data_IF_052411405344
#
_entry.id   IF_052411405344
#
_cell.length_a   1.000
_cell.length_b   1.000
_cell.length_c   1.000
_cell.angle_alpha   90.00
_cell.angle_beta   90.00
_cell.angle_gamma   90.00
#
_symmetry.space_group_name_H-M   'P 1'
#
loop_
_entity.id
_entity.type
_entity.pdbx_description
1 polymer ?
#
# COMPACT_ATOMS: atom_id res chain seq x y z
N UNK A 1 -20.53 -8.63 21.14
CA UNK A 1 -19.21 -9.24 22.11
C UNK A 1 -17.89 -8.19 21.37
N UNK A 2 -17.11 -7.55 21.81
CA UNK A 2 -15.69 -7.18 21.22
C UNK A 2 -15.02 -7.86 20.57
N UNK A 3 -14.98 -7.21 19.08
CA UNK A 3 -13.16 -7.39 18.55
C UNK A 3 -12.81 -6.36 17.82
N UNK A 4 -12.36 -4.87 18.30
CA UNK A 4 -11.53 -4.22 17.12
C UNK A 4 -10.54 -5.19 17.09
N UNK A 5 -10.41 -5.45 16.23
CA UNK A 5 -9.14 -5.97 15.16
C UNK A 5 -8.72 -5.26 14.74
N UNK A 6 -7.21 -4.57 15.38
CA UNK A 6 -6.26 -3.61 14.92
C UNK A 6 -5.96 -3.75 13.47
N UNK A 7 -5.95 -2.88 12.52
CA UNK A 7 -5.53 -3.55 10.84
C UNK A 7 -4.15 -3.28 10.93
N UNK A 8 -3.37 -3.62 9.91
CA UNK A 8 -1.72 -3.08 9.79
C UNK A 8 -1.99 -2.02 8.87
N UNK A 9 -1.71 -0.84 9.05
CA UNK A 9 -1.48 0.09 7.71
C UNK A 9 0.00 -0.38 6.83
N UNK A 10 -0.42 -0.98 5.59
CA UNK A 10 0.93 -0.95 4.71
C UNK A 10 0.40 0.62 4.10
N UNK A 11 1.23 1.20 4.15
CA UNK A 11 1.52 2.35 3.45
C UNK A 11 2.19 2.01 1.97
N UNK A 12 1.49 2.09 0.54
CA UNK A 12 1.64 2.25 -0.38
C UNK A 12 2.79 3.31 -0.75
N UNK A 13 2.13 4.24 -0.02
CA UNK A 13 2.55 5.82 -0.20
C UNK A 13 3.57 5.87 0.41
N UNK A 14 4.97 6.18 0.65
CA UNK A 14 5.98 6.82 1.96
C UNK A 14 7.04 7.82 1.29
N UNK A 15 7.21 8.89 1.76
CA UNK A 15 8.11 9.95 1.77
C UNK A 15 9.58 9.70 1.04
N UNK A 16 10.00 10.11 0.23
CA UNK A 16 11.49 10.23 -0.35
C UNK A 16 12.11 10.70 1.01
N UNK A 17 13.18 10.24 1.35
CA UNK A 17 14.55 11.05 2.32
C UNK A 17 15.24 11.28 1.71
N UNK A 18 15.43 12.04 0.91
CA UNK A 18 17.16 12.32 0.30
C UNK A 18 17.87 12.12 1.40
N UNK A 19 19.38 11.05 1.60
CA UNK A 19 20.25 12.07 2.55
C UNK A 19 21.05 12.89 2.28
N UNK A 20 20.72 13.96 1.32
CA UNK A 20 20.95 15.34 1.29
C UNK A 20 20.02 16.53 2.14
N UNK A 21 19.23 15.84 3.27
CA UNK A 21 18.66 16.45 4.36
C UNK A 21 18.94 17.86 4.88
N UNK A 22 20.49 18.07 4.92
CA UNK A 22 21.29 19.36 5.20
C UNK A 22 20.80 20.40 3.84
N UNK A 23 19.65 20.65 3.60
CA UNK A 23 19.57 22.06 2.93
C UNK A 23 18.86 22.20 1.45
N UNK A 24 18.51 20.79 0.77
CA UNK A 24 18.20 21.17 -0.19
C UNK A 24 16.53 19.78 0.13
N UNK A 25 15.59 21.10 -0.42
CA UNK A 25 14.09 20.16 -0.60
C UNK A 25 13.82 18.64 -0.46
N UNK A 26 12.48 18.43 -0.49
CA UNK A 26 11.77 16.86 -0.91
C UNK A 26 11.70 16.36 -1.84
N UNK A 27 12.71 17.13 -2.94
CA UNK A 27 12.53 16.58 -4.43
C UNK A 27 11.42 16.91 -5.04
N UNK A 28 11.55 16.17 -6.05
CA UNK A 28 10.39 15.82 -6.97
C UNK A 28 9.10 15.07 -7.00
N UNK A 29 8.12 14.60 -7.12
CA UNK A 29 7.02 13.60 -6.86
C UNK A 29 5.89 13.17 -7.75
N UNK A 30 5.34 12.12 -7.67
CA UNK A 30 4.67 11.58 -8.81
C UNK A 30 3.16 12.65 -8.82
N UNK A 31 2.34 13.23 -7.31
CA UNK A 31 1.61 14.60 -7.21
C UNK A 31 2.24 15.54 -6.19
N UNK A 32 2.56 15.15 -5.16
CA UNK A 32 3.11 16.07 -4.29
C UNK A 32 4.37 16.24 -4.47
N UNK A 33 5.80 17.33 -3.98
CA UNK A 33 6.79 17.19 -3.87
C UNK A 33 7.54 15.72 -2.76
N UNK A 34 8.61 15.17 -2.82
CA UNK A 34 8.81 13.87 -1.66
C UNK A 34 7.76 12.92 -2.14
N UNK A 35 6.98 12.50 -2.68
CA UNK A 35 5.97 11.24 -2.80
C UNK A 35 5.71 10.76 -4.43
N UNK A 36 6.23 9.60 -4.55
CA UNK A 36 6.18 8.82 -5.26
C UNK A 36 5.13 7.69 -5.11
N UNK A 37 4.32 7.51 -6.15
CA UNK A 37 3.20 5.84 -6.44
C UNK A 37 4.48 4.75 -6.68
N UNK A 38 3.87 3.88 -5.94
CA UNK A 38 4.78 2.66 -6.11
C UNK A 38 4.88 2.29 -7.76
N UNK A 39 3.66 1.95 -8.06
CA UNK A 39 3.74 1.95 -9.68
C UNK A 39 4.85 2.84 -10.41
N UNK A 40 5.47 3.87 -10.19
CA UNK A 40 6.35 4.66 -10.62
C UNK A 40 7.93 4.18 -10.46
N UNK A 41 8.29 2.95 -9.54
CA UNK A 41 9.07 2.28 -8.44
C UNK A 41 9.37 1.35 -8.73
N UNK A 42 11.31 1.17 -9.24
CA UNK A 42 11.97 1.44 -8.77
C UNK A 42 12.56 2.79 -10.00
N UNK A 43 13.00 3.92 -9.32
CA UNK A 43 13.55 4.81 -10.57
C UNK A 43 14.47 4.29 -11.16
N UNK A 44 13.94 4.88 -12.35
CA UNK A 44 15.64 4.65 -13.95
C UNK A 44 17.01 4.83 -12.89
N UNK A 45 18.06 3.93 -12.51
CA UNK A 45 19.39 4.01 -12.15
C UNK A 45 19.36 3.79 -10.76
N UNK A 46 18.24 3.69 -9.89
CA UNK A 46 17.92 3.28 -8.76
C UNK A 46 18.30 1.72 -8.34
N UNK A 47 18.94 1.38 -7.43
CA UNK A 47 18.77 0.00 -6.87
C UNK A 47 18.15 -0.16 -5.60
N UNK A 48 17.39 -1.39 -5.96
CA UNK A 48 16.06 -1.44 -5.05
C UNK A 48 16.56 -2.38 -4.10
N UNK A 49 16.26 -1.70 -2.80
CA UNK A 49 16.75 -3.65 -1.70
C UNK A 49 16.03 -3.59 -0.36
N UNK A 50 16.08 -5.05 0.13
CA UNK A 50 15.31 -5.54 0.75
C UNK A 50 15.65 -6.07 1.58
N UNK A 51 15.17 -5.33 2.91
CA UNK A 51 15.98 -6.08 4.12
C UNK A 51 14.96 -7.00 4.83
N UNK A 52 15.27 -8.39 4.70
CA UNK A 52 14.41 -9.73 5.34
C UNK A 52 14.41 -9.66 6.82
N UNK A 53 15.62 -8.93 7.39
CA UNK A 53 15.27 -9.13 9.16
C UNK A 53 14.62 -8.10 9.75
N UNK A 54 14.47 -6.83 8.73
CA UNK A 54 13.50 -5.66 9.60
C UNK A 54 12.03 -5.72 8.60
N UNK A 55 11.87 -6.16 7.34
CA UNK A 55 10.84 -6.42 6.56
C UNK A 55 10.51 -4.92 6.01
N UNK A 56 11.73 -4.50 5.49
CA UNK A 56 11.63 -3.42 5.08
C UNK A 56 12.57 -2.98 3.71
N UNK A 57 11.97 -2.03 2.67
CA UNK A 57 12.47 -1.82 1.62
C UNK A 57 12.89 -0.04 1.08
N UNK A 58 14.08 -0.02 0.63
CA UNK A 58 14.10 1.37 -0.10
C UNK A 58 14.92 0.81 -1.95
N UNK A 59 14.45 1.96 -2.17
CA UNK A 59 15.79 2.52 -3.29
C UNK A 59 16.67 3.28 -3.13
N UNK A 60 18.12 2.96 -3.82
CA UNK A 60 18.81 4.19 -3.73
C UNK A 60 19.48 4.51 -5.03
N UNK A 61 19.34 6.11 -5.36
CA UNK A 61 20.44 6.25 -6.39
C UNK A 61 21.68 6.90 -6.64
N UNK A 62 22.81 6.08 -6.19
CA UNK A 62 23.96 6.61 -6.25
C UNK A 62 24.22 8.34 -6.79
N UNK A 63 24.19 7.86 -8.11
CA UNK A 63 24.12 9.66 -8.79
C UNK A 63 23.30 10.88 -8.10
N UNK A 64 21.86 10.77 -8.10
CA UNK A 64 21.02 11.47 -7.86
C UNK A 64 21.50 11.58 -6.00
N UNK A 65 21.87 10.59 -5.25
CA UNK A 65 22.07 10.35 -3.97
C UNK A 65 20.40 10.36 -3.46
N UNK A 66 19.08 9.86 -4.24
CA UNK A 66 17.83 9.82 -4.07
C UNK A 66 17.75 8.44 -3.30
N UNK A 67 16.83 8.57 -2.09
CA UNK A 67 16.77 7.76 -1.44
C UNK A 67 15.06 7.39 -0.95
N UNK A 68 14.36 6.28 -1.19
CA UNK A 68 12.71 6.43 -1.25
C UNK A 68 12.50 4.81 -1.01
N UNK A 69 12.14 5.56 0.27
CA UNK A 69 11.13 4.23 0.91
C UNK A 69 9.94 4.09 0.68
N UNK A 70 9.62 2.95 0.32
CA UNK A 70 8.43 1.92 -0.07
C UNK A 70 8.77 0.36 0.16
N UNK A 71 7.62 -0.40 0.04
CA UNK A 71 6.74 -1.45 0.87
C UNK A 71 7.76 -1.86 -0.72
N UNK A 72 8.12 -3.26 -1.29
CA UNK A 72 8.05 -4.33 -1.88
C UNK A 72 7.51 -5.44 -1.84
N UNK A 73 7.02 -6.27 -2.94
CA UNK A 73 6.22 -7.90 -2.42
C UNK A 73 6.82 -8.97 -1.43
N UNK A 74 7.66 -8.83 -0.81
CA UNK A 74 8.66 -9.56 -0.04
C UNK A 74 8.20 -8.54 1.30
N UNK A 75 8.26 -7.64 1.20
CA UNK A 75 8.12 -6.61 2.29
C UNK A 75 6.65 -6.80 2.93
N UNK A 76 5.92 -6.92 2.29
CA UNK A 76 4.14 -7.21 2.17
C UNK A 76 4.24 -8.35 2.55
N UNK A 77 4.93 -9.56 1.83
CA UNK A 77 4.81 -10.97 2.32
C UNK A 77 4.89 -11.25 4.08
N UNK A 78 6.08 -10.50 4.26
CA UNK A 78 6.39 -10.41 5.54
C UNK A 78 5.70 -9.67 6.89
N UNK A 79 5.07 -8.75 6.19
CA UNK A 79 3.94 -8.22 6.98
C UNK A 79 2.69 -8.93 7.35
N UNK A 80 2.35 -9.94 6.12
CA UNK A 80 1.42 -10.19 6.30
C UNK A 80 1.43 -11.74 7.61
N UNK A 81 2.72 -11.87 7.67
CA UNK A 81 2.84 -13.19 7.93
C UNK A 81 3.19 -12.52 9.82
N UNK A 82 3.69 -11.23 9.60
CA UNK A 82 3.29 -10.48 11.05
C UNK A 82 1.67 -10.37 11.43
N UNK A 83 0.92 -10.17 10.36
CA UNK A 83 -0.75 -10.14 10.92
C UNK A 83 -1.40 -11.52 11.41
N UNK A 84 -0.68 -12.20 10.51
CA UNK A 84 -1.46 -13.99 10.57
C UNK A 84 -0.63 -14.48 12.01
N UNK A 85 0.55 -14.06 12.69
CA UNK A 85 1.15 -14.29 14.09
C UNK A 85 0.57 -13.74 15.37
N UNK A 86 0.52 -12.65 14.99
CA UNK A 86 -0.86 -11.67 15.42
C UNK A 86 -1.73 -11.59 16.27
N UNK A 87 -2.76 -12.23 15.21
CA UNK A 87 -3.99 -12.52 14.76
C UNK A 87 -4.60 -11.10 14.42
N UNK A 88 -4.14 -10.54 13.67
CA UNK A 88 -5.12 -9.01 13.64
C UNK A 88 -5.69 -9.13 12.10
N UNK A 89 -6.31 -7.98 11.83
CA UNK A 89 -7.92 -7.82 11.56
C UNK A 89 -7.79 -8.10 9.61
N UNK A 90 -6.30 -7.77 9.30
CA UNK A 90 -5.76 -8.23 7.99
C UNK A 90 -4.98 -6.97 7.47
N UNK A 91 -5.00 -6.68 6.12
CA UNK A 91 -3.84 -5.35 5.92
C UNK A 91 -5.55 -4.43 5.38
N UNK A 92 -4.65 -2.95 5.17
CA UNK A 92 -4.78 -2.53 4.80
C UNK A 92 -3.95 -1.59 3.71
N UNK A 93 -4.45 -0.37 2.39
CA UNK A 93 -3.56 -0.06 1.87
C UNK A 93 -4.12 1.24 1.77
N UNK A 94 -3.06 2.64 1.75
CA UNK A 94 -3.23 3.91 0.83
C UNK A 94 -2.87 4.14 0.08
N UNK A 95 -3.01 4.49 -1.35
CA UNK A 95 -4.28 4.05 -2.28
C UNK A 95 -3.83 3.19 -3.04
N UNK A 96 -5.18 3.04 -3.45
CA UNK A 96 -5.28 2.00 -4.57
C UNK A 96 -4.76 2.08 -6.22
N UNK A 97 -4.46 3.37 -6.17
CA UNK A 97 -4.51 3.94 -7.50
C UNK A 97 -2.53 4.43 -7.46
N UNK A 98 -2.01 4.01 -6.72
CA UNK A 98 -0.57 4.20 -7.02
C UNK A 98 -0.14 2.53 -7.07
N UNK A 99 -1.04 1.64 -6.71
CA UNK A 99 -0.44 0.25 -6.62
C UNK A 99 0.02 0.04 -8.20
N UNK A 100 0.78 -1.50 -8.48
CA UNK A 100 0.79 -1.55 -9.97
C UNK A 100 -0.19 -2.52 -10.06
N UNK A 101 -0.36 -2.96 -11.12
CA UNK A 101 -1.06 -4.45 -12.10
C UNK A 101 -0.70 -5.14 -12.32
N UNK A 102 1.09 -5.31 -12.20
CA UNK A 102 1.65 -6.79 -12.46
C UNK A 102 1.55 -7.54 -11.54
N UNK A 103 2.30 -8.92 -11.48
CA UNK A 103 3.31 -9.63 -10.71
C UNK A 103 3.85 -9.05 -9.41
N UNK A 104 4.07 -7.11 -9.22
CA UNK A 104 4.43 -7.16 -7.93
C UNK A 104 3.26 -6.29 -7.13
N UNK A 105 2.00 -5.87 -8.16
CA UNK A 105 1.10 -5.91 -6.90
C UNK A 105 1.02 -6.15 -5.53
N UNK A 106 1.26 -4.78 -4.60
CA UNK A 106 1.29 -4.82 -3.36
C UNK A 106 -0.51 -5.52 -2.69
N UNK A 107 -1.43 -5.03 -3.07
CA UNK A 107 -2.85 -5.79 -2.84
C UNK A 107 -3.13 -7.04 -3.31
N UNK A 108 -2.15 -7.71 -4.30
CA UNK A 108 -2.50 -9.02 -5.06
C UNK A 108 -0.94 -9.49 -3.86
N UNK A 109 -0.28 -9.44 -3.60
CA UNK A 109 0.65 -9.87 -2.95
C UNK A 109 0.11 -10.38 -1.30
N UNK A 110 -0.64 -9.41 -0.63
CA UNK A 110 -1.15 -9.71 0.68
C UNK A 110 -2.74 -10.48 0.68
N UNK A 111 -3.46 -10.35 -0.36
CA UNK A 111 -4.38 -11.41 -0.76
C UNK A 111 -3.81 -12.33 -0.48
N UNK A 112 -3.26 -13.15 -1.69
CA UNK A 112 -2.39 -14.09 -1.96
C UNK A 112 -1.89 -14.76 -0.60
N UNK A 113 -1.26 -14.08 -0.01
CA UNK A 113 -0.23 -14.33 1.47
C UNK A 113 -1.54 -14.30 2.16
N UNK A 114 -2.54 -13.76 2.55
CA UNK A 114 -3.64 -13.41 3.41
C UNK A 114 -4.49 -14.98 3.61
N UNK A 115 -4.48 -15.34 2.09
CA UNK A 115 -5.71 -16.66 1.99
C UNK A 115 -7.38 -16.62 2.18
N UNK A 116 -7.51 -15.72 3.34
CA UNK A 116 -8.79 -16.17 3.88
C UNK A 116 -9.37 -14.79 3.90
N UNK A 117 -10.20 -14.15 3.23
CA UNK A 117 -10.26 -12.98 3.05
C UNK A 117 -12.11 -13.28 3.93
N UNK A 118 -12.03 -12.17 4.56
CA UNK A 118 -13.78 -11.61 4.72
C UNK A 118 -14.66 -11.95 3.72
N UNK A 119 -15.44 -12.59 3.86
CA UNK A 119 -16.36 -13.24 2.80
C UNK A 119 -18.15 -12.79 3.45
N UNK A 120 -18.22 -11.41 4.21
CA UNK A 120 -19.31 -11.11 4.42
C UNK A 120 -20.37 -10.70 3.32
N UNK A 121 -21.10 -10.87 3.11
CA UNK A 121 -21.94 -10.08 1.96
C UNK A 121 -22.50 -8.59 2.20
N UNK A 122 -21.74 -8.29 1.06
CA UNK A 122 -22.29 -6.10 1.20
C UNK A 122 -24.06 -5.64 1.20
N UNK A 123 -24.01 -4.73 1.95
CA UNK A 123 -25.22 -4.36 2.11
C UNK A 123 -26.10 -3.56 0.32
N UNK A 124 -26.87 -3.98 -0.32
CA UNK A 124 -27.30 -3.52 -1.32
C UNK A 124 -28.72 -3.18 -1.61
N UNK A 125 -29.59 -3.32 -0.22
CA UNK A 125 -30.92 -2.69 -0.40
C UNK A 125 -30.94 -1.48 0.53
N UNK A 126 -31.11 -0.47 -0.28
CA UNK A 126 -31.18 0.78 0.20
C UNK A 126 -32.24 1.75 0.20
N UNK A 127 -33.57 1.08 0.34
CA UNK A 127 -35.22 0.98 0.32
C UNK A 127 -35.44 2.87 0.70
N UNK A 128 -34.62 3.20 1.40
CA UNK A 128 -35.26 5.10 2.11
C UNK A 128 -34.02 5.40 1.43
N UNK A 129 -33.03 5.30 0.69
CA UNK A 129 -32.07 6.09 -0.22
C UNK A 129 -33.31 7.33 -1.32
N UNK A 130 -32.83 8.64 -0.43
CA UNK A 130 -33.37 9.93 -1.57
C UNK A 130 -33.09 9.80 -3.38
N UNK A 131 -32.30 8.86 -3.35
CA UNK A 131 -32.05 8.76 -4.66
C UNK A 131 -32.62 7.65 -5.57
N UNK A 132 -32.90 7.91 -6.83
CA UNK A 132 -34.19 6.36 -7.42
C UNK A 132 -33.40 4.82 -7.79
N UNK A 133 -31.89 5.73 -8.67
CA UNK A 133 -31.13 4.75 -8.90
C UNK A 133 -30.63 3.77 -8.18
N UNK A 134 -30.36 4.29 -6.78
CA UNK A 134 -29.64 3.37 -5.63
C UNK A 134 -30.77 2.57 -4.97
N UNK A 135 -32.09 3.52 -4.74
CA UNK A 135 -33.40 2.69 -4.00
C UNK A 135 -33.61 1.77 -4.84
N UNK A 136 -33.31 2.01 -6.02
CA UNK A 136 -33.90 0.67 -7.46
C UNK A 136 -32.79 -0.44 -7.17
N UNK A 137 -31.54 -0.59 -6.92
CA UNK A 137 -30.42 -1.28 -7.14
C UNK A 137 -29.83 -0.93 -8.31
N UNK A 138 -29.93 0.15 -8.68
CA UNK A 138 -29.11 0.66 -10.32
C UNK A 138 -30.05 -0.54 -11.66
N UNK A 139 -31.46 -0.83 -11.08
CA UNK A 139 -32.22 -1.19 -12.70
C UNK A 139 -32.76 0.10 -12.98
N UNK A 140 -32.62 -0.16 -14.48
CA UNK A 140 -33.16 1.28 -14.89
C UNK A 140 -35.03 0.90 -14.99
#
# INVERSE_FOLDING_TARGET
>A
MSRLKILYWAFPFMAGLSKTQRGRGIGNGSWEPGVWDYKALPRSGAVEIYDARIGASFSYNTPTKEFLTYDTSESVIQKVEYIKAKALGGSMFWEISADRTDDKSLTLASANKLRSLDRSQNWLSYLQSRYDNIRNGLRG
#
